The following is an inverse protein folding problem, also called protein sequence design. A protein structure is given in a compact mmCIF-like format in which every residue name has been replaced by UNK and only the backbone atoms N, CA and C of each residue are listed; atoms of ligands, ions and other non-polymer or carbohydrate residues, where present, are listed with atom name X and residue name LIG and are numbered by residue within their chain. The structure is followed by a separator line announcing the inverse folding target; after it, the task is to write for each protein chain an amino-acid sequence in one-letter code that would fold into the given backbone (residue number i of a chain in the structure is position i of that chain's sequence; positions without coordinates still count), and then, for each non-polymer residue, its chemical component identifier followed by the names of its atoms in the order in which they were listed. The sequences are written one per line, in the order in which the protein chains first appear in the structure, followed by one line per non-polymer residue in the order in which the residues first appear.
data_IF_286462678496
#
_entry.id   IF_286462678496
#
_cell.length_a   1.000
_cell.length_b   1.000
_cell.length_c   1.000
_cell.angle_alpha   90.00
_cell.angle_beta   90.00
_cell.angle_gamma   90.00
#
_symmetry.space_group_name_H-M   'P 1'
#
loop_
_entity.id
_entity.type
_entity.pdbx_description
1 polymer ?
#
# COMPACT_ATOMS: atom_id res chain seq x y z
N UNK A 1 0.43 -20.04 10.53
CA UNK A 1 1.43 -19.80 9.64
C UNK A 1 3.03 -18.94 10.60
N UNK A 2 3.55 -18.48 11.15
CA UNK A 2 4.31 -18.43 12.22
C UNK A 2 5.28 -19.15 13.00
N UNK A 3 3.55 -19.68 13.84
CA UNK A 3 3.70 -20.54 14.69
C UNK A 3 4.20 -22.45 14.19
N UNK A 4 4.01 -22.68 13.18
CA UNK A 4 3.69 -23.82 11.91
C UNK A 4 5.30 -24.09 11.97
N UNK A 5 5.62 -22.58 11.58
CA UNK A 5 7.59 -22.29 11.23
C UNK A 5 8.42 -22.60 12.22
N UNK A 6 7.87 -21.77 13.48
CA UNK A 6 8.58 -21.37 14.40
C UNK A 6 9.53 -20.27 14.12
N UNK A 7 8.42 -19.33 13.27
CA UNK A 7 9.34 -18.52 12.88
C UNK A 7 9.08 -17.21 13.93
N UNK A 8 10.48 -15.87 13.62
CA UNK A 8 10.28 -14.52 14.35
C UNK A 8 9.45 -13.79 13.38
N UNK A 9 8.60 -13.12 14.31
CA UNK A 9 7.40 -12.18 13.37
C UNK A 9 8.02 -10.85 13.66
N UNK A 10 8.44 -10.06 12.62
CA UNK A 10 8.64 -8.58 12.37
C UNK A 10 7.80 -7.76 11.76
N UNK A 11 7.27 -6.68 12.42
CA UNK A 11 6.91 -6.21 11.48
C UNK A 11 7.55 -4.72 11.83
N UNK A 12 8.05 -3.81 10.69
CA UNK A 12 8.84 -2.83 10.25
C UNK A 12 7.49 -1.99 9.68
N UNK A 13 7.78 -0.52 10.56
CA UNK A 13 6.78 0.86 10.28
C UNK A 13 7.79 1.39 8.93
N UNK A 14 6.82 1.80 8.51
CA UNK A 14 7.56 2.26 6.93
C UNK A 14 8.09 3.30 7.40
N UNK A 15 9.26 4.29 6.71
CA UNK A 15 9.18 5.75 6.92
C UNK A 15 8.44 6.67 6.66
N UNK A 16 8.44 7.42 7.48
CA UNK A 16 7.14 8.98 7.35
C UNK A 16 5.91 8.28 8.03
N UNK A 17 5.80 6.98 8.20
CA UNK A 17 4.05 7.09 8.82
C UNK A 17 4.54 6.52 10.31
N UNK A 18 3.36 6.61 11.09
CA UNK A 18 3.55 6.18 12.67
C UNK A 18 4.73 7.23 13.13
N UNK A 19 5.71 6.70 13.84
CA UNK A 19 6.63 6.91 14.67
C UNK A 19 7.87 7.26 13.73
N UNK A 20 7.90 6.24 12.65
CA UNK A 20 9.23 6.03 11.82
C UNK A 20 9.50 7.38 11.20
N UNK A 21 9.91 8.55 11.63
CA UNK A 21 9.72 9.23 10.84
C UNK A 21 11.43 10.10 11.03
N UNK A 22 12.36 10.38 9.93
CA UNK A 22 13.88 10.75 10.01
C UNK A 22 14.14 12.12 10.14
N UNK A 23 12.72 12.90 10.36
CA UNK A 23 12.93 14.44 10.68
C UNK A 23 12.64 14.77 11.56
N UNK A 24 11.84 13.71 12.50
CA UNK A 24 10.50 13.61 13.45
C UNK A 24 9.48 14.21 13.26
N UNK A 25 8.61 14.60 14.34
CA UNK A 25 6.91 14.35 13.12
C UNK A 25 6.77 16.07 13.41
N UNK A 26 7.26 17.14 13.71
CA UNK A 26 7.21 18.06 13.66
C UNK A 26 7.57 18.50 12.45
N UNK A 27 8.60 17.81 11.79
CA UNK A 27 9.34 18.66 10.50
C UNK A 27 9.31 17.94 9.68
N UNK A 28 8.94 16.30 9.37
CA UNK A 28 8.71 15.53 8.38
C UNK A 28 8.10 15.87 6.91
N UNK A 29 6.79 16.43 6.90
CA UNK A 29 6.21 16.87 5.92
C UNK A 29 6.24 18.60 5.87
N UNK A 30 6.98 19.17 6.62
CA UNK A 30 6.89 20.62 6.39
C UNK A 30 7.63 21.58 5.49
N UNK A 31 8.83 20.57 4.78
CA UNK A 31 9.10 20.86 3.55
C UNK A 31 9.65 20.06 2.72
N UNK A 32 9.85 20.97 0.93
CA UNK A 32 10.21 19.68 0.22
C UNK A 32 11.44 18.76 0.31
N UNK A 33 12.55 19.21 0.98
CA UNK A 33 13.60 18.79 1.21
C UNK A 33 13.32 17.37 1.78
N UNK A 34 12.60 17.54 3.09
CA UNK A 34 12.07 16.83 4.16
C UNK A 34 11.63 15.41 3.42
N UNK A 35 10.48 15.62 2.45
CA UNK A 35 10.02 14.61 2.18
C UNK A 35 10.46 13.91 0.49
N UNK A 36 11.34 14.33 0.46
CA UNK A 36 12.06 13.89 -0.75
C UNK A 36 13.14 12.64 -0.45
N UNK A 37 13.18 12.22 0.90
CA UNK A 37 13.48 10.53 1.36
C UNK A 37 12.45 10.00 1.56
N UNK A 38 11.01 10.38 1.35
CA UNK A 38 9.87 9.16 1.11
C UNK A 38 9.93 9.16 -0.02
N UNK A 39 10.96 8.25 -0.84
CA UNK A 39 10.73 7.33 -1.53
C UNK A 39 10.75 5.20 -1.62
N UNK A 40 10.19 4.59 -2.41
CA UNK A 40 9.86 3.23 -2.73
C UNK A 40 11.26 2.59 -2.51
N UNK A 41 12.42 3.08 -3.47
CA UNK A 41 13.56 2.57 -3.09
C UNK A 41 14.85 2.87 -1.58
N UNK A 42 14.09 3.72 -1.21
CA UNK A 42 14.14 3.81 0.35
C UNK A 42 14.08 3.44 1.48
N UNK A 43 12.51 2.95 1.21
CA UNK A 43 11.95 1.84 1.80
C UNK A 43 12.24 1.00 2.26
N UNK A 44 12.62 0.48 0.77
CA UNK A 44 13.39 -1.32 1.04
C UNK A 44 14.52 -1.16 1.18
N UNK A 45 15.07 -0.26 1.41
CA UNK A 45 16.67 0.12 1.40
C UNK A 45 16.51 -0.39 3.06
N UNK A 46 15.74 0.14 3.96
CA UNK A 46 15.73 0.15 5.68
C UNK A 46 15.17 -0.89 5.86
N UNK A 47 14.45 -2.15 4.87
CA UNK A 47 13.81 -3.13 5.35
C UNK A 47 15.03 -4.02 5.07
N UNK A 48 15.76 -4.28 4.12
CA UNK A 48 17.42 -4.85 3.93
C UNK A 48 18.15 -4.17 5.14
N UNK A 49 17.94 -3.43 5.46
CA UNK A 49 19.12 -2.79 6.92
C UNK A 49 18.70 -3.19 8.08
N UNK A 50 17.04 -3.27 8.13
CA UNK A 50 16.44 -4.56 9.56
C UNK A 50 16.45 -5.89 9.18
N UNK A 51 16.33 -6.11 8.21
CA UNK A 51 16.79 -7.62 8.41
C UNK A 51 17.89 -8.17 8.37
N UNK A 52 19.24 -7.39 7.68
CA UNK A 52 20.60 -7.77 8.53
C UNK A 52 20.73 -7.29 9.60
N UNK A 53 20.41 -6.43 10.42
CA UNK A 53 20.58 -6.26 12.00
C UNK A 53 19.42 -7.12 12.81
N UNK A 54 18.26 -7.62 11.98
CA UNK A 54 17.97 -8.50 13.13
C UNK A 54 18.19 -9.83 13.07
N UNK A 55 18.47 -10.20 12.15
CA UNK A 55 19.61 -11.60 12.29
C UNK A 55 20.74 -11.26 13.18
N UNK A 56 21.51 -10.30 13.56
CA UNK A 56 22.62 -9.76 14.06
C UNK A 56 21.77 -10.06 15.46
N UNK A 57 21.07 -9.07 15.60
CA UNK A 57 20.14 -8.71 17.13
C UNK A 57 20.02 -9.95 17.98
N UNK A 58 19.15 -10.70 16.90
CA UNK A 58 18.48 -12.25 17.22
C UNK A 58 19.48 -13.75 17.46
N UNK A 59 20.69 -12.95 16.65
CA UNK A 59 21.79 -14.58 16.74
C UNK A 59 21.15 -15.75 15.82
N UNK A 60 20.38 -15.27 14.95
CA UNK A 60 19.57 -16.05 13.96
C UNK A 60 20.94 -16.52 12.68
N UNK A 61 20.62 -18.08 12.51
CA UNK A 61 21.56 -19.07 11.90
C UNK A 61 21.45 -18.42 10.17
N UNK A 62 22.74 -18.20 9.88
CA UNK A 62 23.27 -17.83 8.75
C UNK A 62 21.87 -18.03 7.42
N UNK A 63 21.70 -19.18 7.61
CA UNK A 63 20.81 -19.81 6.75
C UNK A 63 19.10 -20.07 7.02
N UNK A 64 18.83 -18.79 7.87
CA UNK A 64 17.73 -18.54 8.16
C UNK A 64 17.24 -17.50 7.06
N UNK A 65 16.07 -17.92 6.63
CA UNK A 65 15.43 -17.29 5.57
C UNK A 65 14.10 -16.18 5.68
N UNK A 66 14.80 -15.28 5.42
CA UNK A 66 13.55 -13.99 5.77
C UNK A 66 12.55 -14.28 4.31
N UNK A 67 11.15 -14.31 4.77
CA UNK A 67 10.15 -14.15 4.19
C UNK A 67 9.31 -12.87 4.25
N UNK A 68 9.60 -11.97 2.89
CA UNK A 68 8.51 -10.42 3.07
C UNK A 68 7.21 -10.69 2.98
N UNK A 69 6.43 -10.04 3.47
CA UNK A 69 4.86 -10.46 3.67
C UNK A 69 4.18 -8.39 3.59
N UNK A 70 2.97 -8.78 2.88
CA UNK A 70 2.18 -7.47 2.78
C UNK A 70 1.23 -7.44 2.09
N UNK A 71 0.61 -6.44 2.18
CA UNK A 71 -1.03 -6.10 1.55
C UNK A 71 -1.07 -4.87 0.53
N UNK A 72 -1.27 -4.82 -0.33
CA UNK A 72 -1.72 -3.61 -1.17
C UNK A 72 -0.16 -2.62 -1.24
N UNK A 73 -0.13 -1.52 -0.94
CA UNK A 73 1.09 -0.78 -1.38
C UNK A 73 2.27 -1.64 -0.90
N UNK A 74 2.14 -2.32 0.83
CA UNK A 74 2.86 -3.60 1.38
C UNK A 74 3.36 -4.60 0.89
N UNK A 75 2.64 -4.94 -0.19
CA UNK A 75 2.48 -5.74 -1.30
C UNK A 75 3.13 -5.72 -2.27
N UNK A 76 3.18 -4.63 -2.95
CA UNK A 76 4.34 -4.36 -3.85
C UNK A 76 5.67 -4.28 -3.48
N UNK A 77 5.73 -4.02 -1.70
CA UNK A 77 7.11 -3.46 -1.08
C UNK A 77 7.57 -5.07 -0.82
N UNK A 78 7.03 -5.69 -0.47
CA UNK A 78 7.18 -7.23 -0.03
C UNK A 78 8.15 -8.36 -1.52
N UNK A 79 6.49 -7.90 -2.62
CA UNK A 79 7.48 -7.91 -3.85
C UNK A 79 8.38 -7.15 -4.20
N UNK A 80 9.30 -6.41 -3.83
CA UNK A 80 10.42 -5.80 -4.51
C UNK A 80 11.13 -6.04 -3.69
N UNK A 81 11.55 -6.23 -2.38
CA UNK A 81 12.39 -6.42 -1.35
C UNK A 81 12.83 -7.98 -1.78
N UNK A 82 11.64 -8.95 -2.75
CA UNK A 82 12.25 -10.24 -3.37
C UNK A 82 13.12 -10.21 -4.65
N UNK A 83 12.23 -9.34 -5.02
CA UNK A 83 13.07 -8.78 -6.51
C UNK A 83 14.56 -8.31 -6.53
N UNK A 84 14.60 -7.23 -5.88
CA UNK A 84 15.33 -6.41 -6.35
C UNK A 84 16.82 -7.02 -5.19
N UNK A 85 16.48 -8.15 -3.90
CA UNK A 85 17.18 -8.20 -2.58
C UNK A 85 17.20 -9.86 -2.62
N UNK A 86 17.61 -10.57 -3.86
CA UNK A 86 16.90 -11.94 -3.47
C UNK A 86 17.72 -13.00 -3.40
N UNK A 87 18.78 -12.16 -2.74
CA UNK A 87 19.81 -13.40 -2.05
C UNK A 87 19.64 -13.15 -0.22
N UNK A 88 19.01 -11.94 0.00
CA UNK A 88 18.74 -11.65 1.10
C UNK A 88 16.96 -11.85 1.83
N UNK A 89 16.04 -12.05 0.86
CA UNK A 89 14.98 -12.70 1.29
C UNK A 89 14.30 -13.57 -0.02
N UNK A 90 14.55 -14.46 1.10
CA UNK A 90 14.08 -16.37 -0.25
C UNK A 90 12.97 -16.18 -0.41
N UNK A 91 11.99 -15.45 -0.33
CA UNK A 91 10.49 -15.27 -0.75
C UNK A 91 9.63 -14.48 -0.10
N UNK A 92 8.69 -14.12 -1.20
CA UNK A 92 7.62 -13.00 -0.62
C UNK A 92 6.05 -13.61 -0.83
N UNK A 93 5.27 -12.86 0.20
CA UNK A 93 3.43 -13.13 -0.05
C UNK A 93 2.93 -12.09 -0.17
N UNK A 94 2.88 -11.28 -1.55
CA UNK A 94 2.06 -10.28 -1.41
C UNK A 94 0.83 -10.30 -1.87
N UNK A 95 0.12 -9.92 -1.17
CA UNK A 95 -1.43 -9.92 -1.10
C UNK A 95 -2.18 -8.69 -1.90
N UNK A 96 -2.64 -8.52 -3.26
CA UNK A 96 -3.75 -7.94 -3.67
C UNK A 96 -2.45 -6.64 -3.78
N UNK A 97 -1.00 -7.11 -4.23
CA UNK A 97 -0.46 -6.24 -5.13
C UNK A 97 -1.05 -5.23 -5.89
N UNK A 98 -0.79 -3.96 -6.42
CA UNK A 98 -1.17 -3.05 -7.01
C UNK A 98 -0.80 -3.38 -8.18
N UNK A 99 -1.00 -4.04 -9.60
CA UNK A 99 -0.89 -3.91 -10.53
C UNK A 99 -0.33 -1.96 -11.44
N UNK A 100 0.97 -2.01 -10.99
CA UNK A 100 1.20 -0.70 -11.56
C UNK A 100 1.01 -0.33 -12.80
N UNK A 101 0.71 -1.60 -13.94
CA UNK A 101 0.62 -1.27 -15.01
C UNK A 101 -0.90 -1.42 -15.45
N UNK A 102 -1.80 -2.12 -14.94
CA UNK A 102 -3.22 -2.28 -15.32
C UNK A 102 -3.78 -1.35 -14.69
N UNK A 103 -3.95 -0.56 -13.73
CA UNK A 103 -4.66 0.25 -13.00
C UNK A 103 -3.80 1.74 -13.75
N UNK A 104 -3.14 2.26 -14.23
CA UNK A 104 -2.41 3.20 -15.25
C UNK A 104 -2.99 3.06 -16.88
N UNK A 105 -3.46 1.60 -17.05
CA UNK A 105 -3.66 1.53 -18.28
C UNK A 105 -5.56 2.03 -19.02
N UNK A 106 -6.28 1.43 -17.72
CA UNK A 106 -7.88 2.38 -17.86
C UNK A 106 -7.85 3.30 -17.01
N UNK A 107 -8.54 4.16 -17.53
CA UNK A 107 -8.94 5.50 -16.43
C UNK A 107 -9.84 5.52 -15.65
N UNK A 108 -10.90 4.29 -16.08
CA UNK A 108 -11.98 4.16 -15.15
C UNK A 108 -11.52 2.24 -14.60
N UNK A 109 -10.45 1.75 -14.59
CA UNK A 109 -10.59 0.25 -14.12
C UNK A 109 -11.59 -0.20 -12.80
N UNK A 110 -10.45 0.89 -12.20
CA UNK A 110 -11.02 0.29 -10.65
C UNK A 110 -12.43 0.43 -10.38
N UNK A 111 -12.96 1.77 -10.76
CA UNK A 111 -14.49 1.70 -10.84
C UNK A 111 -15.14 0.67 -11.73
N UNK A 112 -15.06 0.33 -12.35
CA UNK A 112 -15.22 -0.32 -12.89
C UNK A 112 -15.58 -1.78 -12.39
N UNK A 113 -14.36 -2.12 -11.60
CA UNK A 113 -14.47 -3.54 -11.02
C UNK A 113 -15.41 -3.56 -9.65
N UNK A 114 -15.29 -1.79 -8.83
CA UNK A 114 -16.30 -2.08 -7.78
C UNK A 114 -17.85 -1.86 -8.65
N UNK A 115 -18.05 -1.11 -9.49
CA UNK A 115 -19.55 -1.52 -9.73
C UNK A 115 -19.88 -2.98 -10.75
N UNK A 116 -18.96 -3.59 -10.51
CA UNK A 116 -19.10 -5.00 -10.59
C UNK A 116 -19.73 -6.01 -9.32
N UNK A 117 -18.92 -5.51 -8.53
CA UNK A 117 -18.74 -6.33 -7.42
C UNK A 117 -20.20 -5.95 -7.14
N UNK A 118 -21.04 -5.07 -7.23
CA UNK A 118 -22.13 -4.41 -7.12
C UNK A 118 -22.95 -5.68 -7.93
N UNK A 119 -22.59 -5.28 -8.96
CA UNK A 119 -23.34 -6.42 -9.84
C UNK A 119 -23.89 -7.72 -9.41
N UNK A 120 -22.75 -8.09 -9.03
CA UNK A 120 -22.69 -9.67 -8.89
C UNK A 120 -23.52 -10.14 -7.77
N UNK A 121 -23.72 -8.92 -6.61
CA UNK A 121 -24.61 -9.49 -5.96
C UNK A 121 -26.26 -9.19 -6.16
N UNK A 122 -26.41 -7.96 -7.05
CA UNK A 122 -27.77 -7.67 -7.47
C UNK A 122 -27.41 -7.00 -8.84
N UNK A 123 -28.14 -7.54 -9.81
CA UNK A 123 -28.02 -6.57 -11.39
C UNK A 123 -28.72 -5.47 -11.20
N UNK A 124 -29.63 -5.71 -10.11
CA UNK A 124 -30.60 -4.01 -9.74
C UNK A 124 -29.51 -2.96 -9.33
N UNK A 125 -28.32 -3.32 -8.43
CA UNK A 125 -27.55 -2.78 -7.99
C UNK A 125 -26.65 -1.51 -8.32
N UNK A 126 -25.86 -1.88 -9.13
CA UNK A 126 -25.48 -0.65 -9.89
C UNK A 126 -26.25 0.33 -10.33
N UNK A 127 -27.59 -0.07 -11.24
CA UNK A 127 -28.77 1.12 -11.40
C UNK A 127 -29.23 1.65 -10.30
N UNK A 128 -29.12 1.19 -9.68
CA UNK A 128 -30.02 1.98 -8.43
C UNK A 128 -28.91 3.22 -7.94
N UNK A 129 -27.62 2.82 -7.97
CA UNK A 129 -26.49 3.49 -7.26
C UNK A 129 -26.68 4.97 -8.22
N UNK A 130 -26.48 4.68 -9.91
CA UNK A 130 -26.79 5.53 -10.67
C UNK A 130 -27.78 7.00 -10.63
N UNK A 131 -29.11 5.91 -10.59
CA UNK A 131 -30.17 7.37 -10.18
C UNK A 131 -30.08 7.62 -8.56
N UNK A 132 -29.67 7.37 -7.62
CA UNK A 132 -28.87 7.80 -6.48
C UNK A 132 -28.21 9.31 -6.61
N UNK A 133 -27.04 8.86 -7.64
CA UNK A 133 -26.63 9.93 -7.91
C UNK A 133 -27.56 11.39 -8.97
N UNK A 134 -27.78 10.85 -9.95
CA UNK A 134 -28.93 11.73 -10.81
C UNK A 134 -29.39 12.34 -9.55
N UNK A 135 -30.05 11.66 -8.80
CA UNK A 135 -31.63 12.79 -7.72
C UNK A 135 -30.88 13.71 -6.81
N UNK A 136 -29.32 13.31 -6.50
CA UNK A 136 -28.51 14.10 -5.75
C UNK A 136 -28.17 15.24 -6.31
N UNK A 137 -27.81 15.04 -7.35
CA UNK A 137 -27.25 16.14 -8.81
C UNK A 137 -28.11 16.97 -8.70
N UNK A 138 -29.84 15.94 -9.25
CA UNK A 138 -30.79 17.15 -9.59
C UNK A 138 -31.26 17.78 -7.95
N UNK A 139 -30.92 17.26 -7.54
CA UNK A 139 -31.17 17.95 -6.25
C UNK A 139 -30.51 19.15 -5.36
N UNK A 140 -29.29 19.34 -6.11
CA UNK A 140 -28.25 19.97 -5.64
C UNK A 140 -28.54 21.81 -5.70
N UNK A 141 -28.11 22.76 -5.36
CA UNK A 141 -28.94 24.38 -5.71
C UNK A 141 -28.52 24.47 -6.84
N UNK A 142 -29.91 24.97 -7.24
CA UNK A 142 -30.62 25.70 -8.19
C UNK A 142 -30.66 27.25 -7.67
N UNK A 143 -29.41 27.35 -7.42
CA UNK A 143 -29.47 28.87 -7.21
C UNK A 143 -27.63 29.90 -7.14
N UNK A 144 -27.13 29.75 -8.55
CA UNK A 144 -26.52 30.74 -8.82
C UNK A 144 -27.08 31.74 -10.03
N UNK A 145 -28.78 32.06 -9.84
CA UNK A 145 -29.53 32.97 -10.59
C UNK A 145 -28.84 34.26 -10.15
N UNK A 146 -28.38 35.28 -11.10
CA UNK A 146 -28.42 36.48 -10.86
C UNK A 146 -28.58 37.50 -9.69
N UNK A 147 -27.81 38.09 -9.05
CA UNK A 147 -27.99 39.11 -7.98
C UNK A 147 -26.68 39.88 -8.48
N UNK A 148 -27.19 41.23 -9.23
CA UNK A 148 -26.52 42.43 -9.92
C UNK A 148 -24.50 42.36 -10.44
#
# INVERSE_FOLDING_TARGET
MAEEFGALVIFAEHRYYGRSNPFGDEYALGAPYNVSFLTVEQAVSDYNLLAIHAREKFGMDSNAAFVAFGGSYGANLALWLRLKNPNLWAGSIASSATPLKRLLRETNGFARIVTEAYGNVSSLCPDLVRRGWDELYDAGPMSVANEH
#
